data_IF_920484092535
#
_entry.id   IF_920484092535
#
_cell.length_a   1.000
_cell.length_b   1.000
_cell.length_c   1.000
_cell.angle_alpha   90.00
_cell.angle_beta   90.00
_cell.angle_gamma   90.00
#
_symmetry.space_group_name_H-M   'P 1'
#
loop_
_entity.id
_entity.type
_entity.pdbx_description
1 polymer ?
#
# COMPACT_ATOMS: atom_id res chain seq x y z
N UNK A 1 18.01 -2.78 -4.88
CA UNK A 1 17.36 -2.40 -4.09
C UNK A 1 17.91 -2.85 -2.42
N UNK A 2 18.33 -2.18 -1.68
CA UNK A 2 18.55 -2.21 -0.34
C UNK A 2 17.45 -2.66 0.68
N UNK A 3 17.55 -2.96 1.39
CA UNK A 3 16.49 -3.74 1.87
C UNK A 3 16.23 -2.58 3.56
N UNK A 4 15.21 -1.55 3.73
CA UNK A 4 14.92 -0.58 4.35
C UNK A 4 14.36 -1.46 5.74
N UNK A 5 13.98 -2.87 5.71
CA UNK A 5 13.33 -3.35 7.07
C UNK A 5 14.52 -4.03 7.53
N UNK A 6 14.73 -3.92 8.70
CA UNK A 6 15.70 -5.15 9.43
C UNK A 6 15.07 -5.92 9.90
N UNK A 7 13.70 -5.75 10.22
CA UNK A 7 12.54 -6.87 10.91
C UNK A 7 11.84 -6.91 10.01
N UNK A 8 11.59 -9.00 9.51
CA UNK A 8 10.44 -9.48 9.26
C UNK A 8 9.77 -9.74 10.10
N UNK A 9 8.33 -9.36 9.78
CA UNK A 9 7.16 -9.20 10.70
C UNK A 9 6.90 -11.07 10.54
N UNK A 10 6.66 -11.84 11.83
CA UNK A 10 6.48 -12.69 12.59
C UNK A 10 5.14 -12.95 13.62
N UNK A 11 5.00 -14.04 14.14
CA UNK A 11 3.94 -13.60 15.26
C UNK A 11 4.70 -13.22 16.75
N UNK A 12 5.74 -12.65 16.59
CA UNK A 12 6.18 -12.44 18.24
C UNK A 12 6.55 -10.98 18.43
N UNK A 13 6.67 -10.47 17.05
CA UNK A 13 7.37 -8.77 17.05
C UNK A 13 6.33 -8.25 16.36
N UNK A 14 5.04 -7.65 16.62
CA UNK A 14 4.43 -7.16 15.79
C UNK A 14 4.75 -5.49 16.13
N UNK A 15 4.87 -5.17 17.56
CA UNK A 15 5.06 -3.54 17.74
C UNK A 15 6.36 -3.08 16.79
N UNK A 16 7.61 -3.25 17.21
CA UNK A 16 8.36 -2.83 16.92
C UNK A 16 8.67 -2.91 15.01
N UNK A 17 7.79 -4.43 14.06
CA UNK A 17 7.63 -3.89 12.96
C UNK A 17 6.66 -3.07 12.60
N UNK A 18 5.60 -2.87 13.30
CA UNK A 18 4.95 -2.06 13.01
C UNK A 18 5.50 -0.52 13.21
N UNK A 19 6.07 -0.27 14.30
CA UNK A 19 6.60 0.93 14.35
C UNK A 19 7.96 1.01 12.88
N UNK A 20 8.83 0.30 13.15
CA UNK A 20 9.69 0.35 11.77
C UNK A 20 9.13 1.04 10.38
N UNK A 21 7.76 0.05 10.07
CA UNK A 21 7.22 0.68 8.46
C UNK A 21 6.70 1.64 8.86
N UNK A 22 6.00 2.01 9.74
CA UNK A 22 5.46 3.44 9.59
C UNK A 22 6.32 4.46 9.05
N UNK A 23 7.65 4.23 10.51
CA UNK A 23 8.50 5.59 10.26
C UNK A 23 9.14 5.33 8.58
N UNK A 24 9.22 4.38 8.16
CA UNK A 24 9.30 4.21 6.69
C UNK A 24 8.28 5.18 5.94
N UNK A 25 7.12 4.75 6.26
CA UNK A 25 6.16 5.40 5.41
C UNK A 25 6.42 6.83 5.72
N UNK A 26 6.18 7.19 6.96
CA UNK A 26 6.52 8.89 6.94
C UNK A 26 7.51 9.46 5.84
N UNK A 27 8.80 9.04 6.62
CA UNK A 27 9.90 9.27 5.40
C UNK A 27 9.64 9.53 4.59
N UNK A 28 9.17 8.84 3.38
CA UNK A 28 8.68 8.42 2.57
C UNK A 28 7.28 9.28 1.93
N UNK A 29 6.74 9.82 2.89
CA UNK A 29 5.22 10.50 2.61
C UNK A 29 4.39 9.50 1.74
N UNK A 30 4.38 8.41 2.63
CA UNK A 30 3.66 6.88 1.78
C UNK A 30 2.17 7.30 2.56
N UNK A 31 2.54 7.65 4.01
CA UNK A 31 1.37 6.91 5.00
C UNK A 31 0.15 7.64 4.67
N UNK A 32 -0.14 8.45 4.10
CA UNK A 32 -1.42 8.97 3.07
C UNK A 32 -1.97 8.49 2.63
N UNK A 33 -1.33 7.56 1.42
CA UNK A 33 -1.77 6.50 0.70
C UNK A 33 -2.60 5.58 1.54
N UNK A 34 -1.80 5.01 2.83
CA UNK A 34 -2.39 3.75 3.48
C UNK A 34 -3.67 4.00 4.42
N UNK A 35 -3.42 5.35 5.01
CA UNK A 35 -4.27 5.74 5.94
C UNK A 35 -5.55 6.74 5.54
N UNK A 36 -5.86 6.40 4.05
CA UNK A 36 -7.09 7.38 3.41
C UNK A 36 -7.00 8.10 2.70
N UNK A 37 -5.48 9.26 3.14
CA UNK A 37 -5.99 10.63 3.29
C UNK A 37 -5.64 10.98 2.13
N UNK A 38 -5.42 10.34 1.56
CA UNK A 38 -4.91 10.38 -0.09
C UNK A 38 -5.99 9.56 -0.99
N UNK A 39 -7.24 10.11 -1.54
CA UNK A 39 -8.23 10.10 -2.21
C UNK A 39 -8.05 8.49 -3.95
N UNK A 40 -8.17 7.46 -3.82
CA UNK A 40 -8.25 7.07 -5.13
C UNK A 40 -9.14 7.71 -6.31
N UNK A 41 -7.52 8.07 -7.31
CA UNK A 41 -8.24 8.62 -8.69
C UNK A 41 -9.42 7.47 -8.94
N UNK A 42 -10.58 8.24 -9.96
CA UNK A 42 -10.99 7.66 -10.89
C UNK A 42 -10.32 7.01 -12.14
N UNK A 43 -10.51 5.54 -12.28
CA UNK A 43 -9.58 5.29 -13.66
C UNK A 43 -9.77 5.52 -14.67
N UNK A 44 -11.03 6.48 -15.11
CA UNK A 44 -10.99 7.02 -16.12
C UNK A 44 -11.80 8.14 -16.01
N UNK A 45 -10.87 9.26 -17.21
CA UNK A 45 -11.34 11.07 -16.90
C UNK A 45 -13.43 10.55 -17.20
N UNK A 46 -13.69 11.50 -15.98
CA UNK A 46 -15.18 11.95 -15.56
C UNK A 46 -15.86 12.98 -16.36
N UNK A 47 -16.56 12.78 -17.30
CA UNK A 47 -17.74 13.60 -18.16
C UNK A 47 -18.15 14.67 -17.41
N UNK A 48 -18.38 15.88 -17.74
CA UNK A 48 -19.65 16.89 -17.45
C UNK A 48 -20.90 16.07 -16.07
N UNK A 49 -21.04 14.84 -16.39
CA UNK A 49 -22.05 14.60 -15.92
C UNK A 49 -21.70 13.69 -14.61
N UNK A 50 -20.20 13.29 -14.55
CA UNK A 50 -19.63 12.53 -13.79
C UNK A 50 -19.70 11.16 -14.46
N UNK A 51 -19.98 10.98 -15.62
CA UNK A 51 -19.79 9.43 -16.68
C UNK A 51 -18.90 9.08 -16.52
N UNK A 52 -18.37 7.59 -16.24
CA UNK A 52 -16.59 7.10 -17.21
C UNK A 52 -16.69 7.58 -18.36
N UNK A 53 -15.36 8.25 -18.87
CA UNK A 53 -15.20 8.39 -19.95
C UNK A 53 -14.13 6.95 -20.70
N UNK A 54 -13.85 7.37 -21.92
CA UNK A 54 -13.00 5.80 -22.66
C UNK A 54 -11.48 6.44 -21.73
N UNK A 55 -11.02 7.57 -21.99
CA UNK A 55 -9.60 8.44 -21.52
C UNK A 55 -9.43 7.75 -20.57
N UNK A 56 -8.45 6.97 -20.19
CA UNK A 56 -7.91 6.90 -18.95
C UNK A 56 -6.50 8.02 -17.75
N UNK A 57 -7.19 7.75 -17.18
CA UNK A 57 -6.49 8.76 -15.76
C UNK A 57 -5.45 8.75 -15.47
N UNK A 58 -4.84 9.46 -15.73
CA UNK A 58 -3.32 9.29 -15.61
C UNK A 58 -2.82 9.79 -14.25
N UNK A 59 -3.83 10.28 -13.57
CA UNK A 59 -3.35 10.30 -11.95
C UNK A 59 -4.22 9.29 -11.30
N UNK A 60 -4.90 8.49 -12.12
CA UNK A 60 -5.10 7.00 -11.32
C UNK A 60 -4.11 5.84 -11.84
N UNK A 61 -3.41 6.34 -13.17
CA UNK A 61 -2.03 5.42 -13.05
C UNK A 61 -1.15 5.35 -12.18
N UNK A 62 -1.04 6.76 -11.95
CA UNK A 62 0.19 7.05 -11.23
C UNK A 62 -0.43 6.13 -9.79
N UNK A 63 -1.45 6.71 -9.15
CA UNK A 63 -1.90 6.03 -7.51
C UNK A 63 -1.80 4.75 -7.73
N UNK A 64 -2.55 4.19 -8.71
CA UNK A 64 -1.84 2.49 -8.49
C UNK A 64 -0.56 1.91 -8.59
N UNK A 65 0.34 2.83 -9.56
CA UNK A 65 1.60 2.45 -9.25
C UNK A 65 2.05 2.30 -7.98
N UNK A 66 1.69 3.34 -7.30
CA UNK A 66 2.45 3.97 -5.85
C UNK A 66 1.66 2.73 -5.29
N UNK A 67 0.55 2.14 -5.16
CA UNK A 67 -0.38 1.59 -4.78
C UNK A 67 0.61 0.10 -4.80
N UNK A 68 1.00 -0.45 -5.78
CA UNK A 68 1.64 -1.65 -5.96
C UNK A 68 3.06 -1.50 -5.02
N UNK A 69 3.98 -0.84 -5.73
CA UNK A 69 5.10 -0.46 -5.45
C UNK A 69 5.21 -0.77 -3.97
N UNK A 70 4.14 0.08 -3.14
CA UNK A 70 3.40 0.12 -1.81
C UNK A 70 2.96 -1.31 -0.92
N UNK A 71 2.29 -1.92 -2.08
CA UNK A 71 2.31 -3.44 -1.59
C UNK A 71 3.44 -4.15 -1.47
N UNK A 72 4.07 -4.49 -2.55
CA UNK A 72 5.46 -5.04 -2.33
C UNK A 72 6.49 -4.52 -1.27
N UNK A 73 6.59 -3.59 -1.24
CA UNK A 73 7.25 -3.04 0.05
C UNK A 73 6.39 -4.08 1.31
N UNK A 74 4.84 -3.72 1.69
CA UNK A 74 5.10 -4.35 2.67
C UNK A 74 4.78 -5.41 2.70
N UNK A 75 4.64 -6.54 1.70
CA UNK A 75 4.83 -8.19 1.33
C UNK A 75 5.91 -8.51 1.60
N UNK A 76 7.32 -7.70 1.38
CA UNK A 76 8.84 -7.95 1.57
C UNK A 76 8.90 -7.69 3.06
N UNK A 77 8.25 -7.90 3.59
CA UNK A 77 8.95 -7.15 5.15
C UNK A 77 8.08 -8.14 5.95
N UNK A 78 7.44 -9.47 5.41
CA UNK A 78 6.70 -10.73 6.30
C UNK A 78 7.61 -11.83 5.85
N UNK A 79 7.16 -12.41 7.23
CA UNK A 79 7.99 -14.27 6.80
C UNK A 79 6.80 -14.87 6.19
N UNK A 80 7.15 -15.93 5.77
CA UNK A 80 6.70 -17.06 4.73
C UNK A 80 4.89 -17.06 5.66
N UNK A 81 5.09 -17.45 6.81
CA UNK A 81 3.84 -17.84 7.41
C UNK A 81 2.93 -16.93 7.57
N UNK A 82 3.46 -15.70 7.75
CA UNK A 82 2.38 -13.97 7.90
C UNK A 82 2.77 -13.72 6.18
N UNK A 83 2.94 -14.14 5.26
CA UNK A 83 2.61 -13.67 4.25
C UNK A 83 1.97 -14.43 3.82
N UNK A 84 1.24 -15.49 3.85
CA UNK A 84 0.37 -16.56 4.27
C UNK A 84 -1.67 -15.72 4.13
N UNK A 85 -1.51 -14.97 4.91
CA UNK A 85 -2.64 -14.06 5.56
C UNK A 85 -2.98 -13.13 4.39
N UNK A 86 -1.98 -12.75 3.54
CA UNK A 86 -2.45 -11.26 3.15
C UNK A 86 -2.02 -11.37 1.65
N UNK A 87 -1.92 -13.16 0.91
CA UNK A 87 -1.66 -13.73 0.16
C UNK A 87 -2.99 -13.65 -1.13
N UNK A 88 -3.12 -12.59 -2.07
CA UNK A 88 -4.19 -12.79 -2.29
C UNK A 88 -5.14 -11.12 -2.49
N UNK A 89 -4.74 -10.67 -1.17
CA UNK A 89 -5.45 -8.91 -0.98
C UNK A 89 -4.50 -8.06 -2.46
N UNK A 90 -4.80 -7.28 -2.94
CA UNK A 90 -3.91 -6.89 -3.87
C UNK A 90 -4.27 -5.26 -3.89
N UNK A 91 -4.48 -4.47 -2.57
CA UNK A 91 -4.36 -2.99 -2.06
C UNK A 91 -3.26 -3.17 -1.23
N UNK A 92 -2.43 -2.14 -1.17
CA UNK A 92 -1.64 -1.63 0.28
C UNK A 92 -2.59 -1.67 1.47
N UNK A 93 -3.31 -0.68 1.08
CA UNK A 93 -4.04 -0.26 2.47
C UNK A 93 -4.87 -1.39 2.77
N UNK A 94 -5.11 -2.44 1.92
CA UNK A 94 -6.12 -3.83 2.53
C UNK A 94 -4.89 -4.81 3.29
N UNK A 95 -3.77 -4.69 2.75
CA UNK A 95 -2.99 -5.71 3.25
C UNK A 95 -2.59 -4.97 4.82
N UNK A 96 -1.98 -3.54 4.56
CA UNK A 96 -2.00 -2.91 6.07
C UNK A 96 -2.99 -2.91 7.06
N UNK A 97 -4.40 -3.00 6.91
CA UNK A 97 -5.41 -3.18 7.54
C UNK A 97 -5.85 -4.67 8.48
N UNK A 98 -4.70 -5.79 7.42
CA UNK A 98 -5.00 -7.01 7.87
C UNK A 98 -4.20 -6.95 9.13
N UNK A 99 -3.31 -6.29 9.75
CA UNK A 99 -2.61 -6.09 10.55
C UNK A 99 -2.92 -5.17 11.62
N UNK A 100 -3.83 -4.25 11.55
CA UNK A 100 -4.22 -3.60 12.55
C UNK A 100 -4.96 -4.01 13.76
#
# INVERSE_FOLDING_TARGET
MSNLMSIKLDYTNYKPWKHQLITILEVYLLIEHIDGTTLKPSPFVLDATRNPTLVVNLDFQAWNIKDKALLSLINSTLTPQVFSLVVGITSSKGAWYTFE
#
